data_IF_512672941421
#
_entry.id   IF_512672941421
#
_cell.length_a   1.000
_cell.length_b   1.000
_cell.length_c   1.000
_cell.angle_alpha   90.00
_cell.angle_beta   90.00
_cell.angle_gamma   90.00
#
_symmetry.space_group_name_H-M   'P 1'
#
loop_
_entity.id
_entity.type
_entity.pdbx_description
1 polymer ?
#
# COMPACT_ATOMS: atom_id res chain seq x y z
N UNK A 1 22.18 32.83 19.69
CA UNK A 1 21.53 32.50 18.28
C UNK A 1 21.03 31.40 18.14
N UNK A 2 20.18 30.91 18.81
CA UNK A 2 20.09 29.70 18.35
C UNK A 2 19.98 29.04 17.15
N UNK A 3 20.47 28.44 16.86
CA UNK A 3 20.51 27.45 15.43
C UNK A 3 18.98 26.83 15.31
N UNK A 4 17.80 27.30 15.01
CA UNK A 4 16.85 26.06 14.13
C UNK A 4 16.90 25.53 13.71
N UNK A 5 16.65 24.35 14.00
CA UNK A 5 17.28 23.46 13.87
C UNK A 5 16.20 22.78 12.88
N UNK A 6 16.25 23.04 11.10
CA UNK A 6 15.58 22.80 10.48
C UNK A 6 14.99 20.95 10.35
N UNK A 7 14.22 20.83 10.97
CA UNK A 7 13.55 19.06 11.16
C UNK A 7 13.51 19.15 9.17
N UNK A 8 14.26 18.03 9.23
CA UNK A 8 14.51 17.42 7.79
C UNK A 8 13.83 16.08 7.83
N UNK A 9 12.18 16.06 7.23
CA UNK A 9 11.35 15.13 6.87
C UNK A 9 11.53 14.32 5.70
N UNK A 10 10.99 12.99 5.96
CA UNK A 10 11.18 11.96 4.63
C UNK A 10 10.39 11.14 4.44
N UNK A 11 9.61 11.34 3.21
CA UNK A 11 7.90 10.72 3.21
C UNK A 11 8.50 9.08 2.38
N UNK A 12 8.35 8.49 2.76
CA UNK A 12 8.74 6.92 2.30
C UNK A 12 7.20 6.38 1.98
N UNK A 13 7.29 5.87 0.72
CA UNK A 13 5.92 5.14 0.09
C UNK A 13 6.11 3.44 0.73
N UNK A 14 5.18 2.94 0.64
CA UNK A 14 5.24 1.04 1.02
C UNK A 14 5.34 0.33 0.14
N UNK A 15 4.66 0.57 -0.38
CA UNK A 15 3.98 -0.92 -1.83
C UNK A 15 5.11 -0.52 -2.31
N UNK A 16 5.83 -1.94 -3.00
CA UNK A 16 6.40 -1.61 -4.09
C UNK A 16 7.47 -0.67 -3.72
N UNK A 17 8.02 -0.23 -2.18
CA UNK A 17 9.16 0.73 -1.66
C UNK A 17 9.64 0.03 -0.66
N UNK A 18 8.92 -0.39 0.30
CA UNK A 18 9.46 -0.94 1.60
C UNK A 18 8.96 -2.55 1.84
N UNK A 19 7.90 -2.55 1.16
CA UNK A 19 6.70 -4.04 1.12
C UNK A 19 6.63 -4.29 -0.38
N UNK A 20 6.79 -5.62 -0.41
CA UNK A 20 6.76 -6.18 -2.56
C UNK A 20 5.33 -6.66 -2.33
N UNK A 21 4.68 -5.73 -3.10
CA UNK A 21 3.85 -5.87 -3.50
C UNK A 21 3.32 -7.27 -4.40
N UNK A 22 3.78 -6.98 -5.43
CA UNK A 22 3.74 -7.74 -6.74
C UNK A 22 4.29 -8.95 -6.32
N UNK A 23 5.16 -9.37 -5.33
CA UNK A 23 5.60 -10.37 -5.02
C UNK A 23 4.87 -11.22 -3.81
N UNK A 24 3.84 -10.63 -2.85
CA UNK A 24 2.62 -10.87 -2.69
C UNK A 24 1.41 -11.33 -3.30
N UNK A 25 1.26 -10.20 -4.71
CA UNK A 25 0.16 -10.47 -5.85
C UNK A 25 0.05 -12.00 -6.08
N UNK A 26 1.37 -12.45 -6.77
CA UNK A 26 1.91 -13.65 -7.40
C UNK A 26 2.12 -14.73 -6.46
N UNK A 27 2.23 -14.62 -5.32
CA UNK A 27 1.64 -15.77 -4.21
C UNK A 27 0.47 -15.79 -3.90
N UNK A 28 -0.50 -14.94 -4.02
CA UNK A 28 -1.28 -14.79 -3.52
C UNK A 28 -2.40 -15.74 -4.90
N UNK A 29 -2.33 -15.00 -5.82
CA UNK A 29 -3.04 -15.87 -7.36
C UNK A 29 -2.40 -17.41 -7.23
N UNK A 30 -1.11 -17.56 -7.33
CA UNK A 30 -0.59 -19.09 -7.05
C UNK A 30 -1.46 -20.34 -6.10
N UNK A 31 -1.50 -19.66 -4.75
CA UNK A 31 -1.94 -19.68 -3.26
C UNK A 31 -3.58 -20.43 -3.43
N UNK A 32 -4.18 -18.88 -3.56
CA UNK A 32 -5.58 -19.02 -4.18
C UNK A 32 -6.04 -19.23 -4.73
N UNK A 33 -5.64 -19.79 -6.56
CA UNK A 33 -6.02 -20.73 -7.31
C UNK A 33 -6.13 -21.71 -7.19
N UNK A 34 -5.14 -22.41 -6.49
CA UNK A 34 -4.81 -24.01 -5.90
C UNK A 34 -6.15 -23.75 -4.51
N UNK A 35 -6.27 -23.10 -3.92
CA UNK A 35 -7.46 -23.01 -2.90
C UNK A 35 -8.42 -23.45 -3.55
N UNK A 36 -9.17 -22.63 -4.50
CA UNK A 36 -10.51 -23.01 -4.73
C UNK A 36 -10.55 -23.91 -6.35
N UNK A 37 -9.51 -23.94 -6.09
CA UNK A 37 -9.42 -25.36 -7.40
C UNK A 37 -9.64 -24.57 -9.10
N UNK A 38 -8.69 -23.48 -9.14
CA UNK A 38 -9.13 -22.42 -10.40
C UNK A 38 -8.00 -23.23 -11.39
N UNK A 39 -7.90 -22.62 -12.66
CA UNK A 39 -6.37 -23.29 -13.23
C UNK A 39 -5.16 -22.69 -12.61
N UNK A 40 -4.10 -23.29 -12.89
CA UNK A 40 -2.82 -23.16 -12.55
C UNK A 40 -2.40 -21.37 -12.97
N UNK A 41 -1.40 -20.88 -12.23
CA UNK A 41 -1.20 -19.69 -11.84
C UNK A 41 -0.13 -19.18 -13.14
N UNK A 42 -0.48 -18.70 -14.17
CA UNK A 42 1.06 -18.34 -14.93
C UNK A 42 1.34 -17.02 -15.20
N UNK A 43 2.49 -17.02 -15.45
CA UNK A 43 3.43 -15.30 -15.66
C UNK A 43 2.53 -14.26 -15.84
N UNK A 44 1.77 -14.25 -16.92
CA UNK A 44 1.10 -13.05 -17.95
C UNK A 44 -0.45 -12.95 -16.91
N UNK A 45 -0.74 -13.54 -16.03
CA UNK A 45 -1.92 -13.30 -15.36
C UNK A 45 -1.53 -12.15 -14.40
N UNK A 46 -0.50 -11.73 -14.18
CA UNK A 46 -0.16 -11.26 -13.53
C UNK A 46 0.19 -9.65 -13.93
N UNK A 47 0.52 -9.96 -15.31
CA UNK A 47 0.25 -8.61 -16.19
C UNK A 47 -1.35 -8.43 -16.32
N UNK A 48 -2.35 -9.12 -16.66
CA UNK A 48 -3.79 -8.86 -16.27
C UNK A 48 -3.92 -8.12 -15.26
N UNK A 49 -3.68 -8.50 -13.95
CA UNK A 49 -3.72 -8.14 -12.92
C UNK A 49 -3.46 -6.65 -12.66
N UNK A 50 -2.25 -6.54 -13.11
CA UNK A 50 -1.49 -5.75 -12.33
C UNK A 50 -2.32 -4.16 -13.88
N UNK A 51 -2.32 -4.24 -14.95
CA UNK A 51 -3.17 -3.45 -15.74
C UNK A 51 -4.41 -3.18 -15.05
N UNK A 52 -4.86 -4.21 -14.63
CA UNK A 52 -6.41 -3.66 -14.34
C UNK A 52 -6.59 -2.84 -12.71
N UNK A 53 -5.35 -3.26 -12.18
CA UNK A 53 -5.20 -2.80 -10.86
C UNK A 53 -4.39 -1.45 -10.51
N UNK A 54 -3.68 -1.08 -11.76
CA UNK A 54 -3.34 0.09 -11.87
C UNK A 54 -4.79 1.07 -12.29
N UNK A 55 -5.06 0.65 -13.17
CA UNK A 55 -6.69 1.36 -13.72
C UNK A 55 -7.36 1.81 -12.44
N UNK A 56 -7.81 0.48 -11.98
CA UNK A 56 -8.52 1.06 -10.60
C UNK A 56 -7.84 2.19 -9.45
N UNK A 57 -6.50 1.99 -9.30
CA UNK A 57 -6.35 3.06 -8.52
C UNK A 57 -6.07 4.43 -9.52
N UNK A 58 -6.03 4.50 -10.47
CA UNK A 58 -5.93 5.97 -10.84
C UNK A 58 -7.27 6.22 -10.47
N UNK A 59 -8.35 5.53 -10.88
CA UNK A 59 -9.76 6.19 -10.64
C UNK A 59 -10.33 6.79 -8.91
N UNK A 60 -8.96 5.59 -8.15
CA UNK A 60 -9.08 6.32 -6.91
C UNK A 60 -8.50 7.37 -6.70
N UNK A 61 -7.59 7.57 -7.05
CA UNK A 61 -6.96 9.10 -7.16
C UNK A 61 -7.18 10.04 -7.84
N UNK A 62 -8.25 9.87 -8.85
CA UNK A 62 -8.76 10.82 -9.42
C UNK A 62 -10.43 11.54 -8.66
N UNK A 63 -10.73 10.06 -7.54
CA UNK A 63 -12.00 10.24 -6.84
C UNK A 63 -13.02 9.96 -7.32
N UNK A 64 -12.84 9.11 -8.71
CA UNK A 64 -13.95 8.58 -9.61
C UNK A 64 -14.43 7.33 -8.82
N UNK A 65 -13.48 6.57 -7.97
CA UNK A 65 -13.69 5.48 -7.79
C UNK A 65 -13.79 5.08 -6.31
N UNK A 66 -14.69 4.63 -5.67
CA UNK A 66 -14.39 4.61 -3.80
C UNK A 66 -13.58 3.03 -3.95
N UNK A 67 -12.91 2.76 -3.04
CA UNK A 67 -12.61 1.39 -2.60
C UNK A 67 -13.35 0.29 -2.31
N UNK A 68 -14.85 0.91 -1.51
CA UNK A 68 -16.05 -0.38 -1.66
C UNK A 68 -15.97 -0.74 -2.66
N UNK A 69 -16.24 0.45 -3.73
CA UNK A 69 -16.39 0.09 -5.79
C UNK A 69 -15.00 -0.74 -6.28
N UNK A 70 -13.68 -0.82 -5.90
CA UNK A 70 -13.15 -1.68 -6.24
C UNK A 70 -12.81 -2.95 -6.08
N UNK A 71 -13.23 -3.22 -4.31
CA UNK A 71 -13.31 -4.71 -3.60
C UNK A 71 -14.55 -4.96 -4.39
N UNK A 72 -15.86 -4.37 -5.48
CA UNK A 72 -16.69 -5.04 -5.88
C UNK A 72 -16.29 -6.08 -7.46
N UNK A 73 -15.22 -5.12 -7.64
CA UNK A 73 -15.00 -5.11 -9.24
C UNK A 73 -13.95 -5.25 -9.55
N UNK A 74 -12.31 -4.99 -9.05
CA UNK A 74 -11.47 -5.77 -9.21
C UNK A 74 -11.24 -6.66 -9.85
N UNK A 75 -11.13 -8.27 -9.16
CA UNK A 75 -11.15 -9.72 -9.26
C UNK A 75 -12.92 -9.98 -10.30
N UNK A 76 -13.68 -9.52 -10.03
CA UNK A 76 -14.36 -9.48 -11.44
C UNK A 76 -14.06 -9.10 -12.30
N UNK A 77 -13.01 -8.15 -13.07
CA UNK A 77 -12.53 -7.91 -14.26
C UNK A 77 -11.57 -8.84 -14.45
N UNK A 78 -11.00 -9.01 -13.72
CA UNK A 78 -10.06 -9.57 -13.82
C UNK A 78 -9.64 -11.28 -14.22
N UNK A 79 -11.08 -11.63 -13.76
CA UNK A 79 -11.46 -13.24 -14.12
C UNK A 79 -12.55 -13.12 -15.24
N UNK A 80 -13.00 -12.04 -15.60
CA UNK A 80 -13.78 -12.01 -17.09
C UNK A 80 -12.45 -12.01 -17.79
N UNK A 81 -11.37 -11.28 -17.87
CA UNK A 81 -10.31 -10.78 -18.44
C UNK A 81 -9.42 -12.25 -18.68
N UNK A 82 -9.03 -13.18 -17.87
CA UNK A 82 -8.65 -14.55 -17.56
C UNK A 82 -9.20 -14.95 -18.49
N UNK A 83 -10.74 -15.21 -18.56
CA UNK A 83 -11.67 -16.11 -19.14
C UNK A 83 -11.91 -17.28 -17.92
N UNK A 84 -11.80 -16.91 -16.49
CA UNK A 84 -12.41 -17.34 -15.42
C UNK A 84 -13.15 -17.65 -15.05
N UNK A 85 -14.11 -18.65 -14.74
CA UNK A 85 -15.88 -18.69 -14.49
C UNK A 85 -15.48 -19.14 -12.91
N UNK A 86 -15.51 -17.56 -11.69
CA UNK A 86 -15.04 -17.79 -10.65
C UNK A 86 -16.22 -16.59 -10.02
N UNK A 87 -16.39 -16.35 -9.15
CA UNK A 87 -17.05 -15.41 -8.23
C UNK A 87 -15.76 -14.28 -7.87
N UNK A 88 -15.62 -13.42 -8.63
CA UNK A 88 -14.50 -12.40 -7.90
C UNK A 88 -14.28 -11.71 -6.59
N UNK A 89 -15.99 -11.53 -5.97
CA UNK A 89 -16.11 -10.77 -5.26
C UNK A 89 -15.52 -12.40 -3.70
N UNK A 90 -15.69 -13.36 -4.03
CA UNK A 90 -15.24 -14.34 -3.02
C UNK A 90 -13.69 -14.17 -3.07
N UNK A 91 -13.41 -14.20 -4.10
CA UNK A 91 -11.28 -14.31 -4.35
C UNK A 91 -11.09 -12.69 -3.81
N UNK A 92 -11.80 -11.91 -4.02
CA UNK A 92 -11.23 -10.07 -3.33
C UNK A 92 -11.54 -10.53 -1.54
N UNK A 93 -12.68 -11.06 -0.75
CA UNK A 93 -11.72 -11.17 0.40
C UNK A 93 -10.59 -12.39 0.83
N UNK A 94 -10.72 -13.04 -0.07
CA UNK A 94 -9.61 -14.12 -0.10
C UNK A 94 -8.02 -13.15 -0.24
N UNK A 95 -7.94 -12.33 -1.32
CA UNK A 95 -6.76 -11.32 -1.67
C UNK A 95 -6.70 -10.44 -0.90
N UNK A 96 -7.71 -9.57 -0.17
CA UNK A 96 -7.70 -8.37 1.02
C UNK A 96 -7.18 -9.46 2.11
N UNK A 97 -7.82 -10.54 2.79
CA UNK A 97 -7.32 -10.88 3.98
C UNK A 97 -6.01 -11.17 4.14
N UNK A 98 -5.59 -12.02 2.92
CA UNK A 98 -3.73 -12.33 2.20
C UNK A 98 -3.05 -11.29 2.21
N UNK A 99 -3.77 -9.98 2.04
CA UNK A 99 -2.74 -8.68 1.99
C UNK A 99 -2.76 -8.31 3.47
N UNK A 100 -3.64 -8.40 4.18
CA UNK A 100 -3.79 -8.09 5.68
C UNK A 100 -2.61 -8.55 6.43
N UNK A 101 -2.41 -9.36 6.17
CA UNK A 101 -1.18 -10.76 6.66
C UNK A 101 0.04 -10.40 6.63
N UNK A 102 0.27 -9.81 5.18
CA UNK A 102 1.31 -10.29 4.58
C UNK A 102 2.47 -8.75 4.72
N UNK A 103 3.72 -9.62 4.85
CA UNK A 103 4.97 -8.07 4.70
C UNK A 103 6.38 -8.94 4.43
N UNK A 104 6.11 -8.71 3.01
CA UNK A 104 7.70 -9.42 2.34
C UNK A 104 7.80 -8.25 2.19
N UNK A 105 9.56 -8.22 2.96
CA UNK A 105 10.44 -7.28 2.39
C UNK A 105 11.10 -6.64 1.76
N UNK A 106 10.88 -6.07 0.69
CA UNK A 106 11.63 -5.29 -0.49
C UNK A 106 13.72 -5.31 0.04
N UNK A 107 14.39 -6.14 -0.57
CA UNK A 107 15.80 -6.62 -0.50
C UNK A 107 16.30 -4.84 -0.07
N UNK A 108 17.14 -4.29 1.13
CA UNK A 108 17.73 -3.39 1.52
C UNK A 108 16.94 -2.28 2.18
N UNK A 109 15.63 -2.74 2.34
CA UNK A 109 14.86 -1.67 2.79
C UNK A 109 15.38 -1.56 4.42
N UNK A 110 15.37 -2.58 4.88
CA UNK A 110 15.77 -2.33 6.57
C UNK A 110 17.14 -1.23 6.68
N UNK A 111 17.99 -1.82 5.72
CA UNK A 111 19.27 -0.81 5.77
C UNK A 111 19.00 0.47 5.87
N UNK A 112 18.58 1.20 4.52
CA UNK A 112 17.70 2.17 4.26
C UNK A 112 16.91 2.78 5.00
N UNK A 113 15.64 2.43 6.00
CA UNK A 113 15.26 2.62 7.22
C UNK A 113 16.54 3.57 8.40
N UNK A 114 17.47 2.06 8.60
CA UNK A 114 17.91 2.19 9.70
C UNK A 114 19.23 3.68 9.51
N UNK A 115 19.19 3.51 8.75
CA UNK A 115 20.32 4.88 7.98
C UNK A 115 19.62 5.81 7.62
N UNK A 116 18.75 6.11 6.95
CA UNK A 116 18.02 7.66 7.40
C UNK A 116 17.47 7.58 8.58
N UNK A 117 16.93 6.98 9.89
CA UNK A 117 16.45 7.40 10.96
C UNK A 117 17.09 7.87 11.57
N UNK A 118 18.55 7.88 11.47
CA UNK A 118 19.75 8.52 12.01
C UNK A 118 19.79 9.92 11.86
N UNK A 119 19.25 10.57 10.47
CA UNK A 119 19.70 11.68 10.40
C UNK A 119 18.23 12.62 9.52
N UNK A 120 17.10 11.81 10.04
CA UNK A 120 15.44 12.46 9.49
C UNK A 120 14.97 12.17 10.05
N UNK A 121 13.57 12.76 10.52
CA UNK A 121 12.40 12.04 10.98
C UNK A 121 11.53 11.68 9.46
N UNK A 122 11.28 10.25 9.80
CA UNK A 122 10.75 9.52 9.31
C UNK A 122 9.01 9.66 9.02
N UNK A 123 8.34 9.44 7.92
CA UNK A 123 7.03 9.72 7.51
C UNK A 123 6.69 8.70 6.95
N UNK A 124 6.09 7.96 6.94
CA UNK A 124 5.42 6.84 6.44
C UNK A 124 4.34 7.19 5.09
N UNK A 125 3.65 7.21 4.02
CA UNK A 125 2.99 7.59 3.35
C UNK A 125 2.48 6.92 2.54
N UNK A 126 0.99 6.57 2.80
CA UNK A 126 0.35 5.56 1.36
C UNK A 126 -1.32 5.74 0.65
N UNK A 127 -1.47 5.17 0.17
CA UNK A 127 -3.18 5.53 -0.71
C UNK A 127 -3.55 4.38 0.13
N UNK A 128 -3.06 3.29 0.67
CA UNK A 128 -3.83 1.90 0.98
C UNK A 128 -4.47 2.15 2.02
N UNK A 129 -5.38 1.16 2.85
CA UNK A 129 -6.39 1.12 4.07
C UNK A 129 -5.38 1.81 5.28
N UNK A 130 -5.57 2.42 5.87
CA UNK A 130 -5.07 2.79 6.97
C UNK A 130 -5.01 1.58 8.27
N UNK A 131 -5.26 1.04 8.15
CA UNK A 131 -5.38 -0.75 9.54
C UNK A 131 -4.85 -1.12 8.64
N UNK A 132 -4.95 -1.78 7.61
CA UNK A 132 -3.77 -2.48 7.03
C UNK A 132 -2.16 -2.39 6.56
N UNK A 133 -1.80 -0.96 6.35
CA UNK A 133 -1.11 -0.73 6.47
C UNK A 133 -0.30 -0.35 7.36
N UNK A 134 -0.86 -0.17 8.60
CA UNK A 134 -0.36 0.26 10.26
C UNK A 134 0.02 -1.52 10.70
N UNK A 135 -1.13 -2.27 10.38
CA UNK A 135 -0.53 -3.82 10.49
C UNK A 135 0.31 -4.30 9.87
N UNK A 136 0.90 -4.46 8.42
CA UNK A 136 1.94 -4.53 7.74
C UNK A 136 3.32 -3.98 8.41
N UNK A 137 3.26 -2.69 8.92
CA UNK A 137 4.51 -2.10 8.88
C UNK A 137 4.82 -2.85 10.84
N UNK A 138 3.71 -3.46 11.02
CA UNK A 138 4.31 -3.78 12.64
C UNK A 138 4.52 -5.40 12.50
N UNK A 139 3.75 -6.12 11.41
CA UNK A 139 4.23 -7.30 11.44
C UNK A 139 5.93 -7.50 10.37
N UNK A 140 6.25 -6.47 9.79
CA UNK A 140 7.51 -6.28 9.52
C UNK A 140 8.70 -5.72 10.53
N UNK A 141 8.18 -5.79 11.69
CA UNK A 141 8.98 -5.01 12.68
C UNK A 141 9.93 -3.26 12.27
N UNK A 142 9.02 -2.66 10.74
CA UNK A 142 9.05 -2.04 10.07
C UNK A 142 8.27 -0.30 10.91
N UNK A 143 7.21 -0.29 11.43
CA UNK A 143 6.79 0.53 12.16
C UNK A 143 7.28 1.26 13.26
N UNK A 144 8.51 0.88 13.48
CA UNK A 144 8.94 1.91 14.77
C UNK A 144 10.58 2.80 13.91
N UNK A 145 10.58 2.38 13.02
CA UNK A 145 11.46 3.66 12.50
C UNK A 145 10.70 4.96 11.74
N UNK A 146 9.28 5.07 12.01
CA UNK A 146 8.43 5.96 11.61
C UNK A 146 8.01 6.95 12.64
N UNK A 147 8.03 8.22 12.54
CA UNK A 147 7.46 9.08 13.60
C UNK A 147 6.41 9.78 13.50
N UNK A 148 5.67 9.66 11.97
CA UNK A 148 4.84 9.32 11.20
C UNK A 148 3.85 8.93 10.59
N UNK A 149 2.67 8.61 10.65
CA UNK A 149 2.46 7.53 9.20
C UNK A 149 0.83 8.19 8.46
N UNK A 150 0.78 8.80 7.50
CA UNK A 150 0.20 9.11 7.13
C UNK A 150 -0.44 8.41 5.66
N UNK A 151 -1.76 8.33 5.56
CA UNK A 151 -2.85 7.48 4.73
C UNK A 151 -3.71 8.61 4.02
N UNK A 152 -3.85 8.13 2.85
CA UNK A 152 -5.35 9.27 2.18
C UNK A 152 -6.51 8.73 3.15
N UNK A 153 -6.67 7.45 3.09
CA UNK A 153 -7.90 7.26 4.08
C UNK A 153 -8.20 8.65 5.20
N UNK A 154 -7.07 8.74 6.17
CA UNK A 154 -7.42 9.59 7.11
C UNK A 154 -7.15 10.60 6.69
N UNK A 155 -6.15 11.20 5.86
CA UNK A 155 -5.60 12.63 5.04
C UNK A 155 -6.65 12.92 4.51
N UNK A 156 -7.80 12.31 4.05
CA UNK A 156 -8.99 12.85 2.59
C UNK A 156 -8.94 12.93 1.56
N UNK A 157 -7.27 12.90 1.40
CA UNK A 157 -6.71 13.19 0.20
C UNK A 157 -5.26 12.30 -0.62
N UNK A 158 -5.19 11.55 -1.48
CA UNK A 158 -4.42 10.85 -2.22
C UNK A 158 -3.43 11.29 -2.11
N UNK A 159 -2.43 10.79 -2.40
CA UNK A 159 -0.92 11.12 -3.02
C UNK A 159 -1.11 10.82 -4.52
N UNK A 160 -0.65 11.71 -5.79
CA UNK A 160 0.36 12.69 -5.74
C UNK A 160 -0.12 14.25 -5.29
N UNK A 161 -1.39 14.34 -5.16
CA UNK A 161 -2.33 15.46 -4.56
C UNK A 161 -1.32 16.49 -3.66
N UNK A 162 -1.17 17.30 -3.67
CA UNK A 162 -0.25 18.97 -2.81
C UNK A 162 -0.94 18.77 -1.31
N UNK A 163 -2.65 18.52 -1.01
CA UNK A 163 -3.02 18.50 -0.10
C UNK A 163 -2.99 17.59 1.19
N UNK A 164 -2.53 16.35 0.62
CA UNK A 164 -1.91 14.82 1.36
C UNK A 164 -0.33 16.32 1.99
N UNK A 165 0.35 16.47 0.97
CA UNK A 165 1.51 16.39 1.94
C UNK A 165 1.46 18.05 2.86
N UNK A 166 0.71 18.67 2.28
CA UNK A 166 0.18 20.28 3.44
C UNK A 166 -0.45 20.00 4.40
N UNK A 167 -1.64 18.52 4.48
CA UNK A 167 -1.80 17.96 5.43
C UNK A 167 -0.64 17.52 6.36
N UNK A 168 -0.07 16.49 6.41
CA UNK A 168 1.08 16.18 6.68
C UNK A 168 2.16 16.85 7.55
N UNK A 169 2.57 17.77 6.64
CA UNK A 169 3.49 19.35 6.93
C UNK A 169 2.78 19.81 8.34
N UNK A 170 1.50 19.96 8.20
CA UNK A 170 0.71 20.42 9.52
C UNK A 170 0.62 20.47 10.56
N UNK A 171 0.03 18.76 10.32
CA UNK A 171 0.26 17.64 11.77
C UNK A 171 2.08 17.34 12.09
N UNK A 172 3.20 17.28 11.63
CA UNK A 172 4.37 17.69 11.77
C UNK A 172 4.20 18.78 12.59
N UNK A 173 4.35 20.17 12.14
CA UNK A 173 4.61 21.19 13.11
C UNK A 173 3.55 21.63 14.41
N UNK A 174 2.61 20.82 14.70
CA UNK A 174 1.47 21.13 15.55
C UNK A 174 2.12 20.25 16.45
N UNK A 175 2.57 19.06 16.29
CA UNK A 175 2.93 18.31 17.35
C UNK A 175 4.43 18.70 17.99
N UNK A 176 5.29 19.52 16.84
CA UNK A 176 6.14 19.84 18.15
C UNK A 176 6.12 21.08 18.67
N UNK A 177 5.25 21.92 18.57
CA UNK A 177 4.37 22.83 19.40
C UNK A 177 3.88 22.95 20.66
N UNK A 178 3.43 21.67 21.07
CA UNK A 178 2.59 21.05 22.04
C UNK A 178 2.98 20.52 23.05
#
# INVERSE_FOLDING_TARGET
MDKEEIMRLVFIDIDNTLLDFDAYVKQTMQTGFAHFGLKPYEPYMFEVFTEENNRLWHQIEQGTLTFDELHNIRWCNIFHSLHISFDGIVFEDYFRKAIYDSAIPIDGAYDMLSYLKEKYVLCAASNGPYAQQLHRLEIADMRKYFSYIFVSEKVGVSKPATGFFDYAFREVNQSENG
#
